data_IF_149861142793
#
_entry.id   IF_149861142793
#
_cell.length_a   1.000
_cell.length_b   1.000
_cell.length_c   1.000
_cell.angle_alpha   90.00
_cell.angle_beta   90.00
_cell.angle_gamma   90.00
#
_symmetry.space_group_name_H-M   'P 1'
#
loop_
_entity.id
_entity.type
_entity.pdbx_description
1 polymer ?
#
# COMPACT_ATOMS: atom_id res chain seq x y z
N UNK A 1 19.38 5.09 -14.90
CA UNK A 1 17.83 5.60 -14.67
C UNK A 1 17.86 4.31 -13.28
N UNK A 2 17.42 4.98 -12.25
CA UNK A 2 17.17 4.11 -11.14
C UNK A 2 15.15 3.82 -10.78
N UNK A 3 14.61 2.81 -10.86
CA UNK A 3 13.50 2.29 -10.53
C UNK A 3 13.37 1.95 -9.16
N UNK A 4 11.78 2.20 -8.56
CA UNK A 4 11.73 1.92 -7.45
C UNK A 4 9.80 0.40 -7.94
N UNK A 5 10.50 -0.46 -7.95
CA UNK A 5 8.97 -1.19 -8.36
C UNK A 5 7.72 -1.46 -7.25
N UNK A 6 7.02 -0.51 -7.19
CA UNK A 6 5.92 -0.74 -6.61
C UNK A 6 4.55 -1.08 -7.87
N UNK A 7 5.14 -2.21 -8.18
CA UNK A 7 4.05 -2.97 -9.40
C UNK A 7 2.77 -2.54 -9.23
N UNK A 8 1.89 -2.74 -8.02
CA UNK A 8 0.32 -2.44 -7.95
C UNK A 8 -0.26 -1.16 -8.33
N UNK A 9 0.35 0.09 -8.60
CA UNK A 9 0.19 1.26 -9.41
C UNK A 9 -0.35 0.92 -10.97
N UNK A 10 0.48 -0.23 -11.40
CA UNK A 10 0.10 -1.04 -12.86
C UNK A 10 -0.98 -1.55 -13.22
N UNK A 11 -1.89 -2.09 -11.97
CA UNK A 11 -3.29 -2.60 -12.34
C UNK A 11 -4.43 -1.85 -13.06
N UNK A 12 -4.96 -1.96 -13.98
CA UNK A 12 -5.98 -1.25 -14.45
C UNK A 12 -6.87 -0.57 -14.07
N UNK A 13 -7.27 -1.64 -12.73
CA UNK A 13 -8.13 -0.54 -11.57
C UNK A 13 -7.29 0.43 -10.63
N UNK A 14 -6.57 0.26 -10.40
CA UNK A 14 -5.23 1.26 -9.57
C UNK A 14 -5.64 2.98 -10.70
N UNK A 15 -5.36 2.47 -12.02
CA UNK A 15 -5.18 3.43 -12.53
C UNK A 15 -6.89 4.27 -12.86
N UNK A 16 -7.57 3.71 -12.79
CA UNK A 16 -9.19 4.15 -12.88
C UNK A 16 -9.56 4.59 -11.89
N UNK A 17 -8.82 4.06 -10.21
CA UNK A 17 -9.40 4.81 -8.79
C UNK A 17 -8.57 5.98 -9.41
N UNK A 18 -7.18 6.30 -9.75
CA UNK A 18 -6.79 7.84 -9.85
C UNK A 18 -7.66 8.50 -10.69
N UNK A 19 -8.33 8.16 -12.16
CA UNK A 19 -8.89 9.18 -13.20
C UNK A 19 -10.28 9.55 -12.75
N UNK A 20 -10.82 8.45 -11.40
CA UNK A 20 -12.33 8.57 -10.82
C UNK A 20 -12.36 9.72 -9.68
N UNK A 21 -11.02 9.81 -8.95
CA UNK A 21 -10.71 10.85 -7.96
C UNK A 21 -10.01 12.14 -8.72
N UNK A 22 -9.65 11.87 -9.60
CA UNK A 22 -9.27 13.58 -10.15
C UNK A 22 -10.79 14.01 -11.14
N UNK A 23 -11.24 13.15 -11.56
CA UNK A 23 -12.88 13.91 -12.61
C UNK A 23 -14.12 13.90 -11.79
N UNK A 24 -14.32 13.26 -10.39
CA UNK A 24 -15.73 12.45 -10.28
C UNK A 24 -15.72 12.70 -8.87
N UNK A 25 -14.88 12.04 -7.88
CA UNK A 25 -14.32 12.27 -6.83
C UNK A 25 -15.10 13.38 -5.83
N UNK A 26 -14.23 14.10 -6.22
CA UNK A 26 -14.25 15.34 -5.89
C UNK A 26 -13.20 15.77 -4.72
N UNK A 27 -13.70 16.76 -3.44
CA UNK A 27 -12.32 16.43 -2.17
C UNK A 27 -12.18 14.98 -1.42
N UNK A 28 -11.38 14.63 -1.55
CA UNK A 28 -11.29 13.44 -0.67
C UNK A 28 -11.16 13.93 0.85
N UNK A 29 -12.19 13.11 1.17
CA UNK A 29 -12.70 13.15 3.04
C UNK A 29 -12.05 12.72 4.19
N UNK A 30 -11.65 10.56 3.25
CA UNK A 30 -11.29 9.70 4.01
C UNK A 30 -10.93 9.08 3.36
N UNK A 31 -9.86 7.93 3.85
CA UNK A 31 -9.08 7.31 3.10
C UNK A 31 -9.31 5.73 3.98
N UNK A 32 -10.44 4.58 3.87
CA UNK A 32 -9.24 3.13 4.41
C UNK A 32 -8.96 2.63 3.89
N UNK A 33 -7.35 2.15 4.06
CA UNK A 33 -6.25 0.72 3.35
C UNK A 33 -6.11 0.04 4.25
N UNK A 34 -6.28 -1.46 3.68
CA UNK A 34 -6.00 -2.10 4.30
C UNK A 34 -5.27 -3.59 3.89
N UNK A 35 -4.29 -4.39 4.40
CA UNK A 35 -3.71 -5.38 4.01
C UNK A 35 -3.87 -6.31 5.17
N UNK A 36 -4.74 -7.72 5.01
CA UNK A 36 -4.56 -8.65 5.99
C UNK A 36 -3.85 -9.76 5.11
N UNK A 37 -2.77 -10.18 5.84
CA UNK A 37 -2.16 -11.55 5.01
C UNK A 37 -2.31 -13.26 5.89
N UNK A 38 -3.04 -13.58 5.20
CA UNK A 38 -2.92 -15.09 6.10
C UNK A 38 -1.73 -15.72 6.50
N UNK A 39 -1.42 -15.85 7.07
CA UNK A 39 0.01 -16.20 7.49
C UNK A 39 0.32 -17.93 8.21
N UNK A 40 -0.99 -18.15 8.21
CA UNK A 40 -1.39 -19.77 8.93
C UNK A 40 -1.86 -19.38 10.86
N UNK A 41 -2.54 -20.31 11.07
CA UNK A 41 -3.13 -20.57 12.79
C UNK A 41 -1.66 -20.41 13.68
N UNK A 42 -0.69 -21.08 13.32
CA UNK A 42 0.18 -21.90 13.87
C UNK A 42 1.21 -20.16 14.56
N UNK A 43 1.25 -19.70 13.53
CA UNK A 43 2.17 -18.63 13.64
C UNK A 43 1.50 -17.25 14.50
N UNK A 44 0.22 -17.52 14.81
CA UNK A 44 -0.56 -16.62 15.53
C UNK A 44 -0.73 -17.11 16.92
N UNK A 45 -0.53 -18.59 16.84
CA UNK A 45 -1.19 -18.73 18.04
C UNK A 45 0.10 -19.57 19.62
N UNK A 46 1.27 -19.53 18.66
CA UNK A 46 2.52 -19.97 18.99
C UNK A 46 3.78 -20.85 18.85
N UNK A 47 3.35 -21.32 17.77
CA UNK A 47 4.03 -22.58 16.95
C UNK A 47 4.20 -21.86 15.67
N UNK A 48 5.20 -21.36 15.76
CA UNK A 48 5.88 -20.51 14.34
C UNK A 48 6.42 -21.64 13.51
N UNK A 49 6.18 -22.49 12.62
CA UNK A 49 6.33 -23.40 11.92
C UNK A 49 8.03 -22.90 11.52
N UNK A 50 8.80 -24.46 11.90
CA UNK A 50 10.58 -24.40 11.26
C UNK A 50 10.52 -23.71 9.99
N UNK A 51 9.52 -23.67 8.90
CA UNK A 51 9.42 -23.63 7.46
C UNK A 51 8.91 -22.21 7.42
N UNK A 52 9.44 -21.35 8.47
CA UNK A 52 9.07 -19.84 7.99
C UNK A 52 10.20 -19.23 7.66
N UNK A 53 10.72 -20.04 6.74
CA UNK A 53 12.06 -20.09 5.57
C UNK A 53 12.25 -19.01 4.96
N UNK A 54 12.60 -17.76 4.91
CA UNK A 54 13.25 -16.71 4.30
C UNK A 54 13.32 -17.30 2.91
N UNK A 55 12.12 -17.47 1.53
CA UNK A 55 12.30 -17.47 0.31
C UNK A 55 11.69 -18.42 -0.08
N UNK A 56 10.21 -19.06 0.59
CA UNK A 56 9.48 -18.84 0.12
C UNK A 56 7.80 -17.80 0.17
N UNK A 57 8.26 -16.72 -0.36
CA UNK A 57 7.36 -15.46 0.30
C UNK A 57 7.97 -14.60 1.30
N UNK A 58 8.86 -15.22 2.03
CA UNK A 58 9.75 -13.71 2.77
C UNK A 58 8.68 -13.25 3.98
N UNK A 59 8.18 -13.71 4.12
CA UNK A 59 7.78 -13.61 5.82
C UNK A 59 8.49 -14.16 7.12
N UNK A 60 8.84 -13.30 7.48
CA UNK A 60 9.63 -13.50 9.12
C UNK A 60 9.24 -13.05 9.98
N UNK A 61 9.08 -13.48 11.12
CA UNK A 61 8.53 -12.50 12.43
C UNK A 61 10.13 -11.61 12.50
N UNK A 62 11.31 -11.66 12.57
CA UNK A 62 12.24 -11.77 12.91
C UNK A 62 13.31 -10.62 11.94
N UNK A 63 13.41 -9.24 12.42
CA UNK A 63 13.29 -8.26 11.40
C UNK A 63 14.87 -8.73 10.84
N UNK A 64 15.46 -8.69 11.28
CA UNK A 64 17.41 -9.38 10.68
C UNK A 64 17.12 -10.23 9.57
N UNK A 65 16.13 -11.26 9.30
CA UNK A 65 15.77 -12.05 8.54
C UNK A 65 15.19 -11.19 7.46
N UNK A 66 13.86 -10.63 7.79
CA UNK A 66 12.61 -9.86 6.66
C UNK A 66 12.86 -8.11 6.05
N UNK A 67 14.10 -8.41 6.91
CA UNK A 67 13.81 -6.39 7.19
C UNK A 67 12.53 -5.22 8.36
N UNK A 68 11.25 -6.46 8.31
CA UNK A 68 10.58 -5.77 9.12
C UNK A 68 9.61 -6.65 8.98
N UNK A 69 7.96 -6.28 10.32
CA UNK A 69 6.88 -7.12 10.12
C UNK A 69 5.84 -6.94 8.92
N UNK A 70 4.73 -6.74 9.20
CA UNK A 70 3.75 -6.72 8.30
C UNK A 70 3.55 -5.38 7.69
N UNK A 71 3.76 -4.34 8.32
CA UNK A 71 3.64 -3.50 8.07
C UNK A 71 4.77 -2.85 7.03
N UNK A 72 6.52 -3.05 7.33
CA UNK A 72 7.12 -3.26 5.77
C UNK A 72 6.64 -4.31 4.83
N UNK A 73 5.89 -5.55 4.89
CA UNK A 73 6.41 -6.51 3.81
C UNK A 73 4.84 -6.24 2.82
N UNK A 74 3.44 -5.65 3.73
CA UNK A 74 2.57 -5.83 3.10
C UNK A 74 2.16 -3.83 3.03
N UNK A 75 2.15 -3.51 3.98
CA UNK A 75 2.03 -2.22 3.93
C UNK A 75 3.24 -1.18 3.73
N UNK A 76 3.96 -1.28 2.99
CA UNK A 76 5.11 -0.88 1.71
C UNK A 76 4.08 -0.27 0.95
N UNK A 77 3.57 -1.47 0.39
CA UNK A 77 2.48 -1.59 -0.93
C UNK A 77 1.47 -0.85 -1.01
N UNK A 78 0.53 -0.65 0.09
CA UNK A 78 -0.55 0.09 0.63
C UNK A 78 -0.04 1.20 0.77
N UNK A 79 1.08 1.96 1.31
CA UNK A 79 1.05 3.26 1.81
C UNK A 79 1.96 3.79 0.23
N UNK A 80 2.65 3.07 -0.84
CA UNK A 80 3.01 3.43 -1.78
C UNK A 80 1.63 3.70 -2.74
N UNK A 81 0.43 2.94 -2.77
CA UNK A 81 -0.93 3.42 -3.52
C UNK A 81 -1.66 4.47 -2.51
N UNK A 82 -1.46 5.01 -1.00
CA UNK A 82 -1.88 5.65 -0.47
C UNK A 82 -1.41 6.67 -0.95
N UNK A 83 -0.22 7.03 -1.18
CA UNK A 83 0.61 8.01 -1.80
C UNK A 83 0.52 8.39 -3.01
N UNK A 84 0.37 7.60 -3.89
CA UNK A 84 -0.30 7.91 -5.34
C UNK A 84 -1.19 8.28 -5.81
N UNK A 85 -2.40 7.66 -4.91
CA UNK A 85 -3.95 7.81 -5.29
C UNK A 85 -4.42 9.33 -4.48
N UNK A 86 -4.14 9.67 -3.48
CA UNK A 86 -4.70 10.34 -2.34
C UNK A 86 -3.52 11.54 -2.39
N UNK A 87 -1.97 11.37 -2.06
CA UNK A 87 -1.07 11.95 -1.44
C UNK A 87 -0.64 12.10 -0.53
N UNK A 88 0.29 13.04 -0.20
CA UNK A 88 1.15 13.43 1.05
C UNK A 88 0.72 13.60 2.66
N UNK A 89 0.69 12.39 3.30
CA UNK A 89 0.84 13.28 5.10
C UNK A 89 1.18 14.17 5.21
N UNK A 90 0.81 14.79 6.26
CA UNK A 90 1.15 15.79 6.98
C UNK A 90 2.01 15.68 8.46
N UNK A 91 1.23 14.50 8.75
CA UNK A 91 1.01 13.91 10.58
C UNK A 91 0.20 12.73 10.96
N UNK A 92 0.95 11.57 11.53
CA UNK A 92 1.20 10.29 11.26
C UNK A 92 1.06 9.87 12.84
N UNK A 93 -0.15 9.05 12.98
CA UNK A 93 -0.08 8.20 14.98
C UNK A 93 -0.24 6.97 14.28
N UNK A 94 0.84 6.46 14.52
CA UNK A 94 1.01 4.71 14.76
C UNK A 94 0.68 3.52 16.15
N UNK A 95 0.01 2.46 15.64
CA UNK A 95 0.11 1.76 16.71
C UNK A 95 0.50 0.15 15.87
N UNK A 96 1.50 -0.28 16.76
CA UNK A 96 1.74 -1.32 16.28
C UNK A 96 1.64 -2.63 17.36
N UNK A 97 1.28 -4.12 16.97
CA UNK A 97 1.52 -4.95 17.77
C UNK A 97 2.73 -6.39 17.62
N UNK A 98 3.47 -6.25 18.09
CA UNK A 98 5.13 -7.33 18.34
C UNK A 98 4.34 -8.70 19.67
N UNK A 99 4.24 -9.88 19.25
CA UNK A 99 3.97 -10.89 19.42
C UNK A 99 5.76 -11.32 20.37
N UNK A 100 5.48 -11.79 21.90
CA UNK A 100 6.53 -12.03 22.74
C UNK A 100 6.81 -12.90 22.38
N UNK A 101 8.22 -12.60 22.06
CA UNK A 101 9.19 -13.64 21.48
C UNK A 101 9.93 -13.35 19.79
N UNK A 102 9.62 -12.20 19.61
CA UNK A 102 9.75 -11.59 18.49
C UNK A 102 9.94 -10.14 18.30
N UNK A 103 10.30 -9.41 17.09
CA UNK A 103 10.62 -8.09 16.52
C UNK A 103 10.00 -7.50 15.69
N UNK A 104 9.59 -8.58 14.98
CA UNK A 104 8.68 -7.23 13.76
C UNK A 104 7.45 -7.74 14.19
N UNK A 105 6.68 -6.57 13.71
CA UNK A 105 5.15 -6.39 14.04
C UNK A 105 4.29 -7.64 13.40
N UNK A 106 3.34 -7.88 13.78
CA UNK A 106 2.02 -8.67 13.51
C UNK A 106 0.92 -7.80 12.73
N UNK A 107 1.01 -6.64 13.64
CA UNK A 107 -0.30 -5.70 13.12
C UNK A 107 0.48 -4.40 13.25
N UNK A 108 0.40 -3.44 12.15
CA UNK A 108 0.22 -2.17 12.61
C UNK A 108 -1.05 -1.61 12.05
N UNK A 109 -0.54 0.28 12.35
CA UNK A 109 -2.34 0.89 12.02
C UNK A 109 -1.45 2.50 12.45
N UNK A 110 -1.93 3.03 11.49
CA UNK A 110 -1.87 4.34 11.50
C UNK A 110 -2.93 5.34 11.06
N UNK A 111 -3.24 6.15 11.93
CA UNK A 111 -3.95 7.36 11.19
C UNK A 111 -3.33 8.71 10.75
N UNK A 112 -3.74 9.05 9.93
CA UNK A 112 -2.44 9.96 8.89
C UNK A 112 -3.43 11.47 8.82
N UNK A 113 -3.16 12.51 8.92
CA UNK A 113 -3.79 13.84 8.61
C UNK A 113 -3.27 14.19 7.15
N UNK A 114 -3.91 13.87 6.04
CA UNK A 114 -3.32 14.05 4.35
C UNK A 114 -3.26 15.73 4.49
N UNK A 115 -2.61 16.03 3.47
CA UNK A 115 -2.03 17.69 2.98
C UNK A 115 -3.33 18.08 2.38
N UNK A 116 -4.27 17.16 1.47
CA UNK A 116 -5.55 17.63 1.39
C UNK A 116 -6.54 17.87 2.50
N UNK A 117 -6.36 17.76 3.50
CA UNK A 117 -7.39 17.58 4.75
C UNK A 117 -8.20 16.04 4.67
N UNK A 118 -7.88 15.28 3.84
CA UNK A 118 -8.61 14.22 4.23
C UNK A 118 -7.87 13.34 5.98
N UNK A 119 -8.19 12.60 6.34
CA UNK A 119 -7.62 11.34 7.76
C UNK A 119 -7.97 10.10 6.38
N UNK A 120 -6.92 9.51 6.53
CA UNK A 120 -6.18 8.32 6.35
C UNK A 120 -6.04 7.26 7.41
N UNK A 121 -6.65 5.86 7.26
CA UNK A 121 -6.39 4.87 8.00
C UNK A 121 -5.88 3.84 7.25
N UNK A 122 -5.03 3.58 7.81
CA UNK A 122 -4.15 2.56 7.32
C UNK A 122 -4.01 0.89 8.14
N UNK A 123 -4.25 0.04 7.71
CA UNK A 123 -4.23 -1.26 8.57
C UNK A 123 -3.33 -2.56 7.71
N UNK A 124 -2.67 -3.06 8.54
CA UNK A 124 -1.67 -3.69 8.21
C UNK A 124 -1.85 -5.19 9.31
N UNK A 125 -2.20 -6.72 8.77
CA UNK A 125 -2.45 -7.33 9.52
C UNK A 125 -1.73 -8.72 9.28
N UNK A 126 -1.25 -9.98 9.76
CA UNK A 126 -0.86 -11.17 9.77
C UNK A 126 -2.22 -11.58 10.71
N UNK A 127 -2.77 -12.97 10.24
CA UNK A 127 -3.52 -13.17 10.45
C UNK A 127 -4.01 -14.97 10.70
N UNK A 128 -4.60 -15.91 11.39
CA UNK A 128 -5.10 -16.99 11.29
C UNK A 128 -5.59 -17.61 9.65
N UNK A 129 -6.40 -16.31 9.93
CA UNK A 129 -7.68 -16.77 8.63
C UNK A 129 -6.95 -16.96 7.18
N UNK A 130 -7.30 -18.41 6.47
CA UNK A 130 -7.08 -18.80 5.38
C UNK A 130 -7.93 -18.64 4.23
N UNK A 131 -8.92 -17.92 4.50
CA UNK A 131 -10.27 -17.97 3.14
C UNK A 131 -10.79 -16.61 3.56
N UNK A 132 -9.98 -15.33 3.56
CA UNK A 132 -10.46 -13.89 3.63
C UNK A 132 -10.53 -13.64 2.23
N UNK A 133 -10.92 -12.30 1.75
CA UNK A 133 -11.10 -11.34 1.08
C UNK A 133 -11.75 -12.17 -0.12
N UNK A 134 -11.52 -10.99 -1.17
CA UNK A 134 -12.66 -11.75 -2.24
C UNK A 134 -12.60 -12.96 -2.99
N UNK A 135 -11.39 -12.94 -2.91
CA UNK A 135 -10.79 -14.58 -3.85
C UNK A 135 -10.73 -15.48 -2.32
N UNK A 136 -11.11 -15.18 -1.34
CA UNK A 136 -10.84 -16.47 -0.54
C UNK A 136 -9.60 -17.49 -0.20
N UNK A 137 -8.77 -16.59 -0.63
CA UNK A 137 -7.61 -17.12 -0.69
C UNK A 137 -6.46 -16.71 0.69
N UNK A 138 -6.42 -15.86 1.90
CA UNK A 138 -6.02 -15.28 2.73
C UNK A 138 -5.55 -13.96 2.58
N UNK A 139 -5.70 -13.84 1.70
CA UNK A 139 -5.40 -12.15 1.11
C UNK A 139 -6.67 -11.30 1.17
N UNK A 140 -6.68 -10.35 2.08
CA UNK A 140 -7.80 -9.32 2.06
C UNK A 140 -7.04 -8.03 1.75
N UNK A 141 -6.88 -7.01 1.04
CA UNK A 141 -6.35 -5.76 0.45
C UNK A 141 -7.09 -5.29 -0.20
N UNK A 142 -7.08 -3.72 0.10
CA UNK A 142 -7.90 -2.87 -0.58
C UNK A 142 -7.69 -1.30 0.08
N UNK A 143 -8.96 -0.71 -1.01
CA UNK A 143 -8.75 1.01 -0.20
C UNK A 143 -10.48 1.12 -0.44
N UNK A 144 -11.03 1.63 0.76
CA UNK A 144 -12.26 2.60 0.78
C UNK A 144 -11.86 3.90 0.51
N UNK A 145 -12.12 5.07 -0.55
CA UNK A 145 -11.55 6.11 -0.47
C UNK A 145 -13.40 7.32 -0.55
N UNK A 146 -13.23 7.97 0.03
CA UNK A 146 -14.72 8.52 0.15
C UNK A 146 -14.15 10.04 -0.49
N UNK A 147 -15.19 11.02 -1.02
CA UNK A 147 -15.19 12.21 -1.06
C UNK A 147 -16.67 12.69 -1.43
N UNK A 148 -16.31 13.87 -1.72
CA UNK A 148 -17.53 14.70 -1.68
C UNK A 148 -18.19 14.35 -2.99
N UNK A 149 -18.21 14.05 -4.27
CA UNK A 149 -18.77 13.34 -5.02
C UNK A 149 -18.92 11.48 -5.31
N UNK A 150 -18.65 11.35 -4.47
CA UNK A 150 -18.89 9.83 -4.55
C UNK A 150 -17.57 8.77 -3.50
N UNK A 151 -17.98 7.76 -3.45
CA UNK A 151 -17.52 6.51 -2.70
C UNK A 151 -16.57 5.57 -3.94
N UNK A 152 -15.27 5.48 -3.43
CA UNK A 152 -14.27 4.32 -4.36
C UNK A 152 -14.39 3.03 -3.36
N UNK A 153 -14.19 2.28 -3.65
CA UNK A 153 -14.00 0.14 -3.34
C UNK A 153 -13.62 -0.26 -4.52
N UNK A 154 -12.03 -0.31 -3.70
CA UNK A 154 -10.99 -1.00 -4.53
C UNK A 154 -10.46 -2.63 -3.46
N UNK A 155 -10.72 -3.79 -4.15
CA UNK A 155 -9.63 -4.64 -3.84
C UNK A 155 -8.80 -5.11 -5.05
N UNK A 156 -7.40 -5.71 -4.37
CA UNK A 156 -6.78 -6.11 -5.25
C UNK A 156 -6.47 -7.61 -5.39
N UNK A 157 -5.99 -8.77 -6.24
CA UNK A 157 -5.60 -9.64 -6.12
C UNK A 157 -4.60 -9.97 -5.10
N UNK A 158 -4.24 -11.09 -5.07
CA UNK A 158 -3.57 -11.87 -4.11
C UNK A 158 -1.89 -11.42 -5.53
N UNK A 159 -0.73 -11.23 -4.64
CA UNK A 159 0.33 -10.79 -5.24
C UNK A 159 1.00 -11.62 -5.81
N UNK A 160 1.15 -12.93 -5.44
CA UNK A 160 1.59 -14.33 -5.93
C UNK A 160 1.24 -14.93 -7.24
N UNK A 161 -0.05 -14.55 -7.64
CA UNK A 161 -1.30 -15.08 -8.78
C UNK A 161 -2.18 -13.96 -9.47
N UNK A 162 -1.58 -12.64 -9.63
CA UNK A 162 -2.34 -11.65 -10.01
C UNK A 162 -3.14 -12.02 -11.22
N UNK A 163 -2.33 -12.79 -11.89
CA UNK A 163 -2.78 -13.28 -13.25
C UNK A 163 -3.91 -13.89 -13.48
N UNK A 164 -4.09 -14.65 -12.04
CA UNK A 164 -5.67 -15.55 -12.12
C UNK A 164 -7.04 -14.85 -11.65
N UNK A 165 -6.38 -13.35 -11.23
CA UNK A 165 -7.56 -12.63 -11.04
C UNK A 165 -7.88 -11.32 -10.62
N UNK A 166 -8.49 -10.45 -11.84
CA UNK A 166 -8.54 -9.35 -12.11
C UNK A 166 -9.19 -8.50 -10.26
N UNK A 167 -8.36 -6.81 -10.51
CA UNK A 167 -8.64 -6.23 -9.44
C UNK A 167 -10.55 -5.86 -9.51
N UNK A 168 -11.26 -5.59 -8.00
CA UNK A 168 -12.52 -5.35 -8.32
C UNK A 168 -12.49 -3.66 -7.75
N UNK A 169 -13.44 -2.83 -8.60
CA UNK A 169 -13.72 -1.84 -8.22
C UNK A 169 -15.07 -1.02 -8.37
N UNK A 170 -15.70 -0.71 -7.44
CA UNK A 170 -16.59 0.05 -7.41
C UNK A 170 -16.64 1.16 -7.06
N UNK A 171 -17.58 2.23 -7.53
CA UNK A 171 -17.36 3.47 -7.63
C UNK A 171 -19.23 3.92 -7.23
N UNK A 172 -19.88 4.60 -6.01
CA UNK A 172 -20.90 5.28 -6.00
C UNK A 172 -20.36 6.91 -6.14
N UNK A 173 -21.71 7.29 -7.40
CA UNK A 173 -21.93 8.43 -8.13
C UNK A 173 -22.84 9.09 -6.62
N UNK A 174 -22.36 10.01 -6.49
CA UNK A 174 -23.74 10.99 -5.30
C UNK A 174 -24.43 11.50 -6.47
N UNK A 175 -24.45 12.41 -7.38
CA UNK A 175 -25.15 12.68 -8.17
C UNK A 175 -26.10 12.07 -8.76
N UNK A 176 -25.74 10.78 -9.26
CA UNK A 176 -26.36 9.68 -9.93
C UNK A 176 -27.42 8.68 -9.04
N UNK A 177 -26.84 8.82 -8.11
CA UNK A 177 -27.51 7.98 -6.72
C UNK A 177 -27.18 6.64 -7.29
N UNK A 178 -25.99 6.06 -7.77
CA UNK A 178 -25.81 4.97 -8.16
C UNK A 178 -24.71 4.56 -7.98
N UNK A 179 -24.82 2.83 -8.03
CA UNK A 179 -23.19 2.39 -7.76
C UNK A 179 -22.57 1.91 -9.09
N UNK A 180 -21.54 1.92 -9.75
CA UNK A 180 -20.83 1.56 -11.19
C UNK A 180 -20.00 0.64 -10.99
N UNK A 181 -19.89 -0.46 -11.42
CA UNK A 181 -19.03 -1.30 -11.29
C UNK A 181 -18.24 -1.41 -12.72
N UNK A 182 -16.84 -1.73 -11.94
CA UNK A 182 -15.55 -2.03 -13.36
C UNK A 182 -15.39 -3.22 -13.89
N UNK A 183 -15.23 -3.69 -14.71
CA UNK A 183 -14.48 -5.07 -15.33
C UNK A 183 -13.37 -4.76 -15.65
N UNK A 184 -12.06 -5.54 -15.30
CA UNK A 184 -10.69 -5.31 -16.00
C UNK A 184 -10.47 -6.30 -16.58
N UNK A 185 -9.33 -6.27 -17.43
CA UNK A 185 -8.95 -7.34 -17.79
C UNK A 185 -7.63 -8.00 -17.05
N UNK A 186 -7.43 -9.42 -16.70
CA UNK A 186 -6.65 -10.09 -16.34
C UNK A 186 -5.39 -9.43 -16.77
N UNK A 187 -4.26 -9.03 -15.44
CA UNK A 187 -3.03 -8.62 -16.08
C UNK A 187 -1.92 -9.05 -14.88
N UNK A 188 -0.74 -9.16 -15.60
CA UNK A 188 0.23 -9.03 -14.45
C UNK A 188 1.04 -8.09 -14.20
N UNK A 189 1.09 -7.31 -12.86
CA UNK A 189 1.22 -5.74 -12.64
C UNK A 189 2.66 -6.15 -13.13
N UNK A 190 3.39 -6.66 -12.65
CA UNK A 190 5.21 -6.89 -12.96
C UNK A 190 5.41 -6.95 -14.33
N UNK A 191 4.45 -7.32 -15.39
CA UNK A 191 4.65 -7.08 -16.46
C UNK A 191 4.74 -5.58 -16.98
N UNK A 192 3.42 -5.48 -16.56
CA UNK A 192 3.21 -3.81 -16.76
C UNK A 192 4.07 -2.97 -16.35
N UNK A 193 4.59 -3.33 -14.98
CA UNK A 193 5.92 -2.27 -14.49
C UNK A 193 7.16 -2.20 -15.12
N UNK A 194 7.34 -3.32 -15.49
CA UNK A 194 8.88 -3.66 -16.72
C UNK A 194 8.60 -3.23 -17.90
N UNK A 195 7.64 -2.86 -18.82
CA UNK A 195 7.41 -2.35 -19.79
C UNK A 195 7.48 -1.08 -19.74
N UNK A 196 7.06 -0.40 -19.09
CA UNK A 196 7.05 1.20 -18.36
C UNK A 196 8.41 1.50 -18.57
N UNK A 197 9.26 0.52 -17.18
CA UNK A 197 10.54 0.77 -16.86
C UNK A 197 11.42 0.90 -18.53
N UNK A 198 11.18 -0.07 -19.13
CA UNK A 198 11.75 -0.11 -20.65
C UNK A 198 11.30 0.89 -21.82
N UNK A 199 10.10 1.55 -21.43
CA UNK A 199 9.85 2.63 -22.33
C UNK A 199 10.60 3.62 -21.73
N UNK A 200 11.00 3.72 -20.67
CA UNK A 200 11.41 5.34 -19.81
C UNK A 200 12.97 5.35 -20.25
N UNK A 201 13.45 3.64 -20.07
CA UNK A 201 15.32 3.36 -20.21
C UNK A 201 15.39 3.90 -22.01
N UNK A 202 14.17 3.28 -22.69
CA UNK A 202 14.59 3.69 -24.43
C UNK A 202 13.89 5.13 -24.61
N UNK A 203 13.03 5.75 -23.83
CA UNK A 203 13.10 7.55 -23.98
C UNK A 203 14.50 8.15 -23.59
N UNK A 204 15.12 7.15 -23.14
CA UNK A 204 16.54 8.23 -22.10
C UNK A 204 16.06 9.05 -20.78
N UNK A 205 14.36 8.85 -20.40
CA UNK A 205 14.00 9.31 -19.16
C UNK A 205 13.76 8.46 -17.89
N UNK A 206 13.99 9.66 -16.71
CA UNK A 206 13.40 8.61 -15.64
C UNK A 206 12.44 8.03 -15.30
N UNK A 207 11.36 8.99 -15.93
CA UNK A 207 9.83 9.06 -15.30
C UNK A 207 9.53 8.71 -13.49
N UNK A 208 8.34 8.58 -13.59
CA UNK A 208 7.87 8.98 -12.25
C UNK A 208 8.51 7.83 -11.21
N UNK A 209 8.67 6.97 -11.21
CA UNK A 209 9.24 6.07 -10.26
C UNK A 209 10.54 5.62 -10.06
N UNK A 210 10.57 7.11 -9.58
CA UNK A 210 12.46 7.41 -9.25
C UNK A 210 12.25 6.75 -7.91
N UNK A 211 13.99 7.36 -7.40
CA UNK A 211 14.46 6.89 -6.04
C UNK A 211 13.87 7.69 -4.69
N UNK A 212 12.26 8.77 -4.85
CA UNK A 212 11.77 8.98 -4.22
C UNK A 212 11.06 8.51 -3.87
N UNK A 213 9.80 7.52 -4.57
CA UNK A 213 9.13 6.48 -4.43
C UNK A 213 9.59 5.57 -3.45
N UNK A 214 10.79 4.94 -3.43
CA UNK A 214 11.02 4.28 -2.09
C UNK A 214 11.41 5.05 -0.84
N UNK A 215 12.46 5.87 -0.93
CA UNK A 215 12.23 7.17 0.20
C UNK A 215 11.18 7.41 0.73
N UNK A 216 9.83 7.50 -0.14
CA UNK A 216 8.60 8.19 0.64
C UNK A 216 7.74 7.39 1.74
N UNK A 217 7.91 5.74 0.81
CA UNK A 217 7.60 4.64 1.56
C UNK A 217 8.51 4.61 3.01
N UNK A 218 9.65 4.13 2.77
CA UNK A 218 10.26 4.09 3.97
C UNK A 218 10.30 4.88 4.90
N UNK A 219 10.49 6.38 4.63
CA UNK A 219 10.27 7.29 5.47
C UNK A 219 9.32 7.28 6.48
N UNK A 220 7.37 6.95 5.59
CA UNK A 220 6.63 6.75 6.63
C UNK A 220 6.52 5.61 7.21
N UNK A 221 7.43 4.23 7.10
CA UNK A 221 7.51 2.73 7.83
C UNK A 221 8.05 3.34 8.83
N UNK A 222 9.39 4.21 9.17
CA UNK A 222 10.04 4.75 10.06
C UNK A 222 9.06 5.13 10.92
N UNK A 223 8.30 6.60 10.47
CA UNK A 223 7.66 7.15 11.21
C UNK A 223 6.56 6.61 11.87
N UNK A 224 5.80 5.73 10.74
CA UNK A 224 4.93 5.13 11.81
C UNK A 224 5.60 4.29 12.90
N UNK A 225 6.25 3.30 12.64
CA UNK A 225 7.11 2.53 13.66
C UNK A 225 7.81 3.31 14.83
N UNK A 226 8.22 5.19 14.79
CA UNK A 226 8.79 5.82 15.61
C UNK A 226 7.30 6.07 16.99
N UNK A 227 6.19 6.54 15.94
CA UNK A 227 4.97 7.17 16.57
C UNK A 227 4.21 6.20 17.69
N UNK A 228 5.00 4.37 16.93
CA UNK A 228 4.21 3.52 18.08
C UNK A 228 5.11 3.48 19.30
N UNK A 229 6.29 3.27 18.91
CA UNK A 229 7.27 3.27 20.03
C UNK A 229 7.47 4.48 21.12
N UNK A 230 6.96 5.56 20.40
CA UNK A 230 7.00 7.13 21.63
C UNK A 230 5.38 7.28 22.14
N UNK A 231 4.25 6.64 21.38
CA UNK A 231 3.29 6.39 21.69
C UNK A 231 2.36 7.92 21.56
N UNK A 232 2.76 8.82 20.52
CA UNK A 232 2.45 9.79 20.24
C UNK A 232 2.42 9.66 18.39
N UNK A 233 1.79 11.40 18.54
CA UNK A 233 1.93 11.23 16.83
C UNK A 233 3.49 12.37 16.24
N UNK A 234 3.59 12.25 15.21
CA UNK A 234 4.55 12.90 14.56
C UNK A 234 3.99 13.55 13.67
N UNK A 235 5.04 14.73 13.33
CA UNK A 235 4.88 15.42 12.28
C UNK A 235 5.70 15.00 11.02
N UNK A 236 5.12 14.90 9.77
CA UNK A 236 6.00 14.00 8.11
C UNK A 236 6.93 15.16 7.99
N UNK A 237 8.26 15.52 7.89
CA UNK A 237 8.93 16.16 7.51
C UNK A 237 9.59 16.24 6.16
N UNK A 238 8.98 16.06 4.67
CA UNK A 238 9.26 15.56 3.68
C UNK A 238 10.60 15.91 3.01
N UNK A 239 11.74 15.68 2.57
CA UNK A 239 12.93 15.88 2.33
C UNK A 239 13.11 15.36 1.23
N UNK A 240 12.18 15.33 0.22
CA UNK A 240 12.09 14.70 -1.62
C UNK A 240 11.78 15.66 -2.48
N UNK A 241 12.17 17.37 -2.22
CA UNK A 241 12.16 18.03 -3.05
C UNK A 241 13.41 18.07 -3.58
N UNK A 242 13.70 18.28 -5.16
CA UNK A 242 14.57 18.37 -5.59
C UNK A 242 14.85 20.40 -4.90
N UNK A 243 16.64 20.57 -4.85
CA UNK A 243 17.31 21.13 -4.51
C UNK A 243 16.78 22.15 -5.94
N UNK A 244 16.08 22.88 -5.49
CA UNK A 244 16.12 23.89 -6.43
C UNK A 244 17.40 24.96 -6.96
N UNK A 245 18.08 24.13 -7.80
CA UNK A 245 19.01 25.29 -8.32
C UNK A 245 20.84 24.33 -7.74
N UNK A 246 20.78 22.99 -8.09
CA UNK A 246 22.08 23.13 -8.70
C UNK A 246 21.95 21.79 -10.34
N UNK A 247 22.09 22.50 -11.40
CA UNK A 247 22.60 22.05 -12.66
C UNK A 247 24.04 22.14 -12.30
N UNK A 248 24.94 21.03 -11.57
CA UNK A 248 26.06 20.23 -12.23
C UNK A 248 25.90 20.63 -13.57
N UNK A 249 27.12 21.26 -14.43
CA UNK A 249 27.40 21.53 -15.71
C UNK A 249 28.34 20.19 -15.67
#
# INVERSE_FOLDING_TARGET
CLFTSYMKRFFPATQQVRRLIQERLGCVTSVHCRTFQGIGRDVFTGEVPAAFTPGAGGVSPVVEKSGGGVLVCGGSHILDLLLYLVGKPVRVYGRRWVRDGYDADFMAHALMDMEGGAIAHVECNWHPYTRIGYERRGWDEGFEINGTGGRLLLDTPVWNAPEHNAPRLRFYDTAAATWQEFTFDVVCPFQQAEAHFMRQIAAGQQGDMDRYVGYRVDHLLELITRSADEGGPLDVDWHDQPESGRVET
#
